data_IF_014716649569
#
_entry.id   IF_014716649569
#
_cell.length_a   1.000
_cell.length_b   1.000
_cell.length_c   1.000
_cell.angle_alpha   90.00
_cell.angle_beta   90.00
_cell.angle_gamma   90.00
#
_symmetry.space_group_name_H-M   'P 1'
#
loop_
_entity.id
_entity.type
_entity.pdbx_description
1 polymer ?
#
# COMPACT_ATOMS: atom_id res chain seq x y z
N UNK A 1 9.43 -5.34 5.95
CA UNK A 1 8.21 -6.22 5.46
C UNK A 1 8.73 -6.18 3.66
N UNK A 2 8.33 -7.37 3.23
CA UNK A 2 8.54 -7.32 1.72
C UNK A 2 7.92 -6.36 0.89
N UNK A 3 6.38 -5.87 1.18
CA UNK A 3 5.51 -4.76 0.62
C UNK A 3 5.23 -4.22 1.73
N UNK A 4 3.98 -3.12 1.15
CA UNK A 4 3.08 -2.20 2.02
C UNK A 4 2.39 -2.10 0.79
N UNK A 5 1.06 -2.01 1.28
CA UNK A 5 -0.17 -1.29 0.77
C UNK A 5 -0.36 -0.09 0.95
N UNK A 6 -1.01 1.01 0.30
CA UNK A 6 -1.10 2.35 0.85
C UNK A 6 -2.68 2.17 0.04
N UNK A 7 -3.40 2.43 1.12
CA UNK A 7 -5.03 3.02 0.08
C UNK A 7 -5.09 4.27 0.98
N UNK A 8 -4.96 5.42 -0.05
CA UNK A 8 -5.49 6.69 0.03
C UNK A 8 -6.42 7.30 -0.13
N UNK A 9 -6.99 8.19 0.76
CA UNK A 9 -8.69 8.49 0.82
C UNK A 9 -8.33 10.24 0.88
N UNK A 10 -9.36 11.19 -0.01
CA UNK A 10 -9.23 12.09 0.13
C UNK A 10 -10.49 12.88 0.64
N UNK A 11 -10.55 13.67 1.59
CA UNK A 11 -11.76 14.40 2.14
C UNK A 11 -12.16 15.55 1.26
N UNK A 12 -13.32 16.24 0.82
CA UNK A 12 -13.75 17.08 0.19
C UNK A 12 -12.96 18.81 0.97
N UNK A 13 -12.39 18.93 1.79
CA UNK A 13 -11.71 19.66 1.92
C UNK A 13 -9.71 18.99 1.83
N UNK A 14 -10.03 18.63 0.72
CA UNK A 14 -8.83 18.45 0.36
C UNK A 14 -7.40 17.26 1.53
N UNK A 15 -7.75 17.37 2.60
CA UNK A 15 -7.70 16.46 3.65
C UNK A 15 -6.88 15.14 3.28
N UNK A 16 -5.90 14.57 3.01
CA UNK A 16 -5.60 12.92 2.81
C UNK A 16 -5.36 12.12 3.92
N UNK A 17 -5.66 10.90 4.19
CA UNK A 17 -5.63 9.99 5.17
C UNK A 17 -5.20 9.04 4.48
N UNK A 18 -4.22 8.21 4.64
CA UNK A 18 -3.42 6.77 4.06
C UNK A 18 -3.50 5.69 5.46
N UNK A 19 -4.27 4.71 4.56
CA UNK A 19 -4.13 3.39 5.78
C UNK A 19 -3.09 2.31 5.12
N UNK A 20 -2.26 2.09 5.97
CA UNK A 20 -1.29 1.22 5.28
C UNK A 20 -1.26 -0.32 5.61
N UNK A 21 -0.88 -1.11 5.07
CA UNK A 21 -1.04 -2.62 5.38
C UNK A 21 0.54 -2.79 5.18
N UNK A 22 1.32 -3.77 6.06
CA UNK A 22 2.24 -4.10 5.68
C UNK A 22 1.65 -5.71 5.44
N UNK A 23 2.84 -6.08 4.57
CA UNK A 23 3.07 -7.70 4.81
C UNK A 23 4.31 -7.92 4.54
N UNK A 24 4.37 -9.97 5.44
CA UNK A 24 5.23 -10.40 5.52
C UNK A 24 4.88 -11.72 4.28
N UNK A 25 6.13 -12.28 4.48
CA UNK A 25 6.30 -13.61 3.40
C UNK A 25 5.14 -14.48 4.34
N UNK A 26 4.38 -15.50 3.49
CA UNK A 26 3.94 -16.48 3.79
C UNK A 26 2.57 -16.69 2.25
N UNK A 27 1.94 -17.28 2.76
CA UNK A 27 0.63 -17.35 1.99
C UNK A 27 0.29 -16.77 1.24
N UNK A 28 -0.79 -16.84 0.09
CA UNK A 28 -1.03 -15.82 -0.68
C UNK A 28 -1.97 -14.99 -0.37
N UNK A 29 -1.98 -13.71 -0.28
CA UNK A 29 -2.87 -12.61 -0.43
C UNK A 29 -4.07 -12.42 -1.06
N UNK A 30 -5.32 -13.02 -0.32
CA UNK A 30 -6.53 -12.94 -1.46
C UNK A 30 -6.46 -11.45 -2.04
N UNK A 31 -6.43 -10.19 -2.11
CA UNK A 31 -6.86 -9.32 -3.12
C UNK A 31 -5.73 -8.95 -3.82
N UNK A 32 -4.49 -9.66 -3.58
CA UNK A 32 -3.20 -9.35 -5.02
C UNK A 32 -3.74 -10.86 -5.91
N UNK A 33 -4.47 -12.00 -5.32
CA UNK A 33 -4.42 -13.34 -6.25
C UNK A 33 -5.64 -12.47 -7.29
N UNK A 34 -6.83 -11.67 -6.68
CA UNK A 34 -7.77 -11.07 -7.73
C UNK A 34 -7.28 -10.12 -8.66
N UNK A 35 -6.04 -9.90 -8.47
CA UNK A 35 -5.50 -8.09 -9.73
C UNK A 35 -4.00 -9.47 -10.22
N UNK A 36 -4.06 -10.40 -9.78
CA UNK A 36 -2.43 -11.04 -10.57
C UNK A 36 -2.23 -10.81 -11.93
N UNK A 37 -3.72 -11.53 -12.51
CA UNK A 37 -3.73 -11.62 -14.09
C UNK A 37 -3.92 -10.56 -14.94
N UNK A 38 -4.44 -9.16 -14.43
CA UNK A 38 -4.02 -7.88 -14.25
C UNK A 38 -3.07 -7.25 -14.64
N UNK A 39 -1.94 -7.55 -13.12
CA UNK A 39 -0.81 -7.07 -13.58
C UNK A 39 0.26 -7.75 -14.53
N UNK A 40 -0.17 -9.34 -14.47
CA UNK A 40 0.31 -10.34 -16.09
C UNK A 40 0.17 -8.93 -17.21
N UNK A 41 -1.16 -8.54 -17.46
CA UNK A 41 -1.69 -8.15 -18.47
C UNK A 41 -0.85 -6.64 -18.79
N UNK A 42 -0.97 -5.78 -17.10
CA UNK A 42 -0.24 -4.66 -17.49
C UNK A 42 1.19 -4.75 -18.07
N UNK A 43 1.95 -5.81 -17.41
CA UNK A 43 3.11 -5.61 -17.54
C UNK A 43 3.46 -6.19 -19.00
N UNK A 44 2.87 -6.40 -20.00
CA UNK A 44 2.93 -7.11 -21.17
C UNK A 44 2.81 -5.87 -21.96
N UNK A 45 1.64 -4.85 -21.56
CA UNK A 45 1.21 -3.62 -22.60
C UNK A 45 2.37 -2.30 -22.02
N UNK A 46 3.36 -2.73 -20.80
CA UNK A 46 4.26 -1.55 -20.61
C UNK A 46 5.56 -1.97 -21.82
N UNK A 47 5.57 -2.98 -21.93
CA UNK A 47 6.45 -3.99 -22.63
C UNK A 47 6.71 -3.29 -24.35
N UNK A 48 5.07 -2.91 -24.75
CA UNK A 48 4.91 -2.07 -26.40
C UNK A 48 4.66 -1.44 -26.69
N UNK A 49 4.95 0.09 -25.57
CA UNK A 49 4.72 1.16 -25.57
C UNK A 49 5.49 2.16 -24.77
N UNK A 50 6.14 3.45 -25.20
CA UNK A 50 6.25 4.30 -24.37
C UNK A 50 5.60 5.28 -23.66
N UNK A 51 4.17 5.25 -23.76
CA UNK A 51 3.20 6.17 -23.03
C UNK A 51 2.86 5.21 -21.88
N UNK A 52 2.09 5.80 -20.55
CA UNK A 52 1.91 4.91 -19.65
C UNK A 52 0.77 4.31 -19.64
N UNK A 53 1.08 2.71 -19.47
CA UNK A 53 0.22 1.45 -19.54
C UNK A 53 -1.02 1.37 -19.09
N UNK A 54 -2.47 1.08 -19.84
CA UNK A 54 -3.59 1.73 -18.58
C UNK A 54 -4.28 0.05 -19.39
N UNK A 55 -5.01 -0.31 -17.94
CA UNK A 55 -5.96 -1.94 -18.24
C UNK A 55 -7.02 -2.19 -17.43
N UNK A 56 -8.26 -2.32 -18.11
CA UNK A 56 -9.38 -2.31 -16.87
C UNK A 56 -8.93 -3.82 -16.02
N UNK A 57 -9.16 -3.03 -14.86
CA UNK A 57 -9.21 -4.02 -13.93
C UNK A 57 -10.75 -4.85 -13.36
N UNK A 58 -11.91 -4.30 -13.60
CA UNK A 58 -12.86 -4.41 -13.23
C UNK A 58 -13.36 -4.34 -12.18
N UNK A 59 -14.51 -5.21 -11.76
CA UNK A 59 -14.88 -5.23 -10.37
C UNK A 59 -14.16 -5.59 -9.35
N UNK A 60 -13.74 -5.14 -8.15
CA UNK A 60 -13.02 -5.63 -7.16
C UNK A 60 -13.20 -5.48 -5.89
N UNK A 61 -13.96 -6.55 -5.29
CA UNK A 61 -14.53 -6.45 -4.00
C UNK A 61 -13.42 -6.34 -2.72
N UNK A 62 -13.33 -5.02 -2.39
CA UNK A 62 -12.29 -4.61 -1.54
C UNK A 62 -13.12 -4.94 0.32
N UNK A 63 -13.78 -5.87 0.22
CA UNK A 63 -14.39 -6.10 1.79
C UNK A 63 -13.44 -6.83 2.35
N UNK A 64 -12.19 -7.70 1.73
CA UNK A 64 -11.03 -8.52 1.86
C UNK A 64 -10.24 -7.74 3.02
N UNK A 65 -10.13 -5.88 2.88
CA UNK A 65 -9.32 -5.31 3.51
C UNK A 65 -9.79 -4.95 4.58
N UNK A 66 -11.45 -4.93 4.94
CA UNK A 66 -11.99 -4.69 6.04
C UNK A 66 -11.75 -5.46 7.19
N UNK A 67 -11.39 -6.57 6.95
CA UNK A 67 -11.14 -7.51 8.30
C UNK A 67 -10.40 -6.10 9.19
N UNK A 68 -11.26 -6.03 10.25
CA UNK A 68 -11.15 -5.22 11.57
C UNK A 68 -9.83 -5.51 12.05
N UNK A 69 -8.46 -4.93 12.18
CA UNK A 69 -7.24 -4.47 12.87
C UNK A 69 -7.80 -3.66 14.01
N UNK A 70 -7.38 -4.41 15.58
CA UNK A 70 -7.74 -4.03 16.36
C UNK A 70 -6.39 -3.23 17.23
N UNK A 71 -5.85 -2.85 16.27
CA UNK A 71 -4.20 -1.93 16.98
C UNK A 71 -3.85 -1.50 15.19
N UNK A 72 -3.75 0.20 15.36
CA UNK A 72 -3.19 0.83 14.82
C UNK A 72 -1.95 1.62 15.26
N UNK A 73 -0.82 2.49 14.68
CA UNK A 73 -0.03 3.66 14.87
C UNK A 73 -0.84 4.76 13.95
N UNK A 74 -0.61 5.67 14.44
CA UNK A 74 -1.44 7.04 14.12
C UNK A 74 0.01 7.66 14.00
N UNK A 75 0.23 8.68 13.16
CA UNK A 75 0.76 9.95 12.85
C UNK A 75 0.73 10.89 12.14
N UNK A 76 1.21 11.90 12.19
CA UNK A 76 1.04 13.18 10.69
C UNK A 76 2.37 13.36 10.14
N UNK A 77 2.34 13.11 8.60
CA UNK A 77 3.48 12.71 7.70
C UNK A 77 3.25 13.54 6.35
N UNK A 78 3.94 12.33 5.69
CA UNK A 78 4.12 13.43 4.11
C UNK A 78 3.54 11.89 3.07
N UNK A 79 3.29 12.27 1.96
CA UNK A 79 3.14 11.40 1.12
C UNK A 79 4.84 10.87 1.00
N UNK A 80 4.71 9.55 0.16
CA UNK A 80 6.11 8.90 -0.15
C UNK A 80 6.41 8.85 -1.52
N UNK A 81 5.65 9.80 -2.54
CA UNK A 81 6.02 10.01 -3.59
C UNK A 81 6.00 11.59 -3.42
N UNK A 82 7.02 12.04 -4.82
CA UNK A 82 7.26 13.53 -5.40
C UNK A 82 5.56 14.00 -5.25
N UNK A 83 5.62 15.05 -4.78
CA UNK A 83 5.80 15.98 -4.35
C UNK A 83 6.33 16.29 -2.89
N UNK A 84 5.94 14.70 -2.34
CA UNK A 84 6.53 14.74 -0.59
C UNK A 84 5.40 15.67 0.29
N UNK A 85 3.80 15.83 -0.31
CA UNK A 85 3.44 16.55 0.20
C UNK A 85 3.06 16.76 1.78
N UNK A 86 3.18 17.34 2.56
CA UNK A 86 2.85 16.98 4.48
C UNK A 86 1.23 16.85 5.00
N UNK A 87 1.39 16.92 5.79
CA UNK A 87 -0.05 16.86 6.83
C UNK A 87 -1.24 15.85 6.17
N UNK A 88 -0.55 14.58 5.60
CA UNK A 88 -1.04 13.50 5.86
C UNK A 88 -1.48 12.76 6.99
N UNK A 89 -2.28 12.62 7.10
CA UNK A 89 -2.38 11.37 8.18
C UNK A 89 -2.24 10.02 8.06
N UNK A 90 -1.76 9.44 8.51
CA UNK A 90 -0.88 8.14 8.25
C UNK A 90 -1.74 6.79 9.22
N UNK A 91 -2.37 5.83 9.07
CA UNK A 91 -2.61 4.91 10.35
C UNK A 91 -2.24 3.59 9.50
N UNK A 92 -1.18 3.21 10.41
CA UNK A 92 -0.21 1.64 9.69
C UNK A 92 -0.82 0.57 10.73
N UNK A 93 -1.89 -0.40 9.83
CA UNK A 93 -2.64 -1.14 10.89
C UNK A 93 -1.19 -2.16 11.31
N UNK A 94 -1.74 -2.06 12.21
CA UNK A 94 -0.99 -3.40 13.67
C UNK A 94 -0.74 -4.99 13.01
N UNK A 95 -1.86 -5.41 12.53
CA UNK A 95 -2.12 -6.30 11.91
C UNK A 95 -1.11 -6.51 10.36
N UNK A 96 0.02 -7.17 10.42
CA UNK A 96 0.73 -7.57 8.96
C UNK A 96 -0.24 -8.65 8.85
N UNK A 97 -0.22 -8.72 7.23
CA UNK A 97 -0.41 -9.50 5.97
C UNK A 97 0.16 -10.22 5.64
N UNK A 98 0.26 -11.71 4.98
CA UNK A 98 1.14 -12.39 3.76
C UNK A 98 0.91 -12.44 2.56
N UNK A 99 2.02 -12.18 1.90
CA UNK A 99 2.56 -12.72 0.70
C UNK A 99 3.31 -13.46 0.20
N UNK A 100 2.89 -14.07 -1.09
CA UNK A 100 4.10 -15.06 -1.49
C UNK A 100 4.88 -14.28 -2.37
N UNK A 101 6.11 -15.12 -2.50
CA UNK A 101 6.95 -14.54 -3.23
C UNK A 101 6.35 -14.49 -4.87
N UNK A 102 5.79 -15.05 -5.45
CA UNK A 102 5.03 -15.04 -6.84
C UNK A 102 4.21 -13.89 -6.89
N UNK A 103 2.83 -13.80 -5.41
CA UNK A 103 2.07 -12.31 -5.46
C UNK A 103 3.32 -11.14 -5.85
N UNK A 104 4.45 -11.24 -4.97
CA UNK A 104 5.81 -9.88 -4.97
C UNK A 104 6.37 -10.06 -6.08
N UNK A 105 6.39 -10.97 -7.18
CA UNK A 105 6.94 -10.72 -8.31
C UNK A 105 6.01 -10.41 -9.57
N UNK A 106 5.01 -10.73 -9.45
CA UNK A 106 3.78 -10.05 -10.45
C UNK A 106 3.17 -8.65 -9.83
N UNK A 107 3.79 -7.52 -8.43
CA UNK A 107 3.69 -6.61 -8.28
C UNK A 107 4.92 -5.78 -8.72
N UNK A 108 5.75 -6.44 -9.09
CA UNK A 108 7.19 -6.09 -9.36
C UNK A 108 7.27 -6.32 -11.18
N UNK A 109 6.75 -7.00 -11.39
CA UNK A 109 6.67 -6.86 -13.22
C UNK A 109 6.20 -6.08 -14.02
N UNK A 110 5.33 -5.35 -13.67
CA UNK A 110 4.41 -3.90 -14.72
C UNK A 110 5.65 -2.74 -14.52
N UNK A 111 6.57 -2.34 -13.55
CA UNK A 111 7.39 -1.42 -12.75
C UNK A 111 8.70 -1.14 -13.51
N UNK A 112 8.96 -0.30 -13.89
CA UNK A 112 10.54 -0.05 -14.74
C UNK A 112 11.84 -0.67 -13.95
N UNK A 113 12.74 -0.90 -14.44
CA UNK A 113 13.91 -1.44 -13.51
C UNK A 113 14.31 -0.30 -12.71
N UNK A 114 14.13 0.93 -12.79
CA UNK A 114 14.54 1.86 -11.32
C UNK A 114 13.85 1.69 -10.56
N UNK A 115 12.26 1.33 -10.74
CA UNK A 115 10.97 1.36 -9.54
C UNK A 115 10.74 -0.11 -9.40
N UNK A 116 11.78 -1.20 -9.44
CA UNK A 116 11.66 -2.48 -9.33
C UNK A 116 11.80 -2.34 -7.25
N UNK A 117 12.25 -1.23 -6.75
CA UNK A 117 12.47 -1.36 -5.63
C UNK A 117 11.91 0.45 -5.41
N UNK A 118 10.57 0.57 -5.08
CA UNK A 118 10.19 2.06 -5.52
C UNK A 118 9.34 2.29 -3.77
N UNK A 119 10.25 2.00 -2.64
CA UNK A 119 10.42 1.99 -1.24
C UNK A 119 11.32 3.44 -1.14
N UNK A 120 10.56 4.30 -0.64
CA UNK A 120 11.38 5.51 -0.28
C UNK A 120 12.09 5.25 1.17
N UNK A 121 13.11 5.71 1.18
CA UNK A 121 14.17 5.46 2.67
C UNK A 121 13.16 6.24 3.90
N UNK A 122 13.42 5.62 5.22
CA UNK A 122 12.81 5.83 6.68
C UNK A 122 14.00 7.75 6.55
N UNK A 123 12.70 8.19 7.08
CA UNK A 123 13.01 9.78 7.33
C UNK A 123 13.27 9.92 8.74
N UNK A 124 13.32 11.00 8.99
CA UNK A 124 13.24 11.59 10.53
C UNK A 124 12.61 11.50 11.27
N UNK A 125 12.43 11.42 12.39
CA UNK A 125 11.08 11.05 13.10
C UNK A 125 11.18 13.06 13.50
N UNK A 126 11.79 13.86 13.54
CA UNK A 126 11.98 15.41 13.80
C UNK A 126 10.45 15.81 15.17
N UNK A 127 11.36 14.64 16.42
CA UNK A 127 10.11 15.02 17.31
C UNK A 127 8.35 14.87 17.19
N UNK A 128 8.08 14.61 15.74
CA UNK A 128 6.52 14.01 15.58
C UNK A 128 6.22 12.84 16.89
N UNK A 129 5.17 13.33 17.29
CA UNK A 129 4.19 12.57 17.65
C UNK A 129 3.65 11.48 17.35
N UNK A 130 4.06 10.08 17.44
CA UNK A 130 3.27 9.16 17.30
C UNK A 130 2.55 7.91 17.77
N UNK A 131 0.71 7.97 17.64
CA UNK A 131 0.45 7.89 18.82
C UNK A 131 0.24 5.70 18.75
N UNK A 132 -0.12 5.12 19.57
CA UNK A 132 -0.73 3.52 19.39
C UNK A 132 -2.34 3.47 19.84
N UNK A 133 -3.12 3.17 19.12
CA UNK A 133 -4.37 2.41 19.25
C UNK A 133 -4.55 1.16 19.77
N UNK A 134 -4.97 0.84 20.46
CA UNK A 134 -4.60 -0.48 20.84
C UNK A 134 -6.59 -0.90 21.40
N UNK A 135 -7.21 -1.47 20.80
CA UNK A 135 -8.89 -1.65 21.61
C UNK A 135 -9.13 -2.39 22.92
N UNK A 136 -7.53 -3.54 22.70
CA UNK A 136 -7.67 -4.42 24.00
C UNK A 136 -7.80 -2.80 25.52
N UNK A 137 -6.96 -2.29 24.92
CA UNK A 137 -6.02 -1.26 26.25
C UNK A 137 -7.27 -0.44 26.86
N UNK A 138 -8.15 -0.17 25.80
CA UNK A 138 -9.37 1.00 26.09
C UNK A 138 -10.81 0.39 26.01
N UNK A 139 -10.28 -0.84 26.66
CA UNK A 139 -11.91 -1.07 27.22
C UNK A 139 -11.31 -1.58 28.87
#
# INVERSE_FOLDING_TARGET
>A
FPAELHLVHQASDQSVSVVSVLFQFGKDDILISKIKDKLTELAQETCKKEEDAHIPLGTVDLNELQKKSRKYFRYVGSLTVPPCTENVVWNILGKVRTISQDQLNALKAPLDSDCKNNSRPLQPPNGRQVELYDERRDQ
#
